data_IF_259678921493
#
_entry.id   IF_259678921493
#
_cell.length_a   1.000
_cell.length_b   1.000
_cell.length_c   1.000
_cell.angle_alpha   90.00
_cell.angle_beta   90.00
_cell.angle_gamma   90.00
#
_symmetry.space_group_name_H-M   'P 1'
#
loop_
_entity.id
_entity.type
_entity.pdbx_description
1 polymer ?
#
# COMPACT_ATOMS: atom_id res chain seq x y z
N UNK A 1 3.81 -10.18 11.43
CA UNK A 1 3.37 -10.78 10.34
C UNK A 1 2.66 -12.16 9.69
N UNK A 2 1.46 -12.37 10.75
CA UNK A 2 1.53 -13.90 11.24
C UNK A 2 0.08 -13.56 10.93
N UNK A 3 -0.83 -12.87 9.63
CA UNK A 3 -2.18 -13.54 9.23
C UNK A 3 -2.47 -12.89 7.87
N UNK A 4 -1.11 -13.55 7.07
CA UNK A 4 -1.55 -13.50 5.75
C UNK A 4 -1.77 -14.67 5.28
N UNK A 5 -2.85 -14.81 4.02
CA UNK A 5 -3.02 -15.50 3.18
C UNK A 5 -1.83 -15.97 2.68
N UNK A 6 -2.04 -17.64 2.14
CA UNK A 6 -0.88 -18.52 1.32
C UNK A 6 -1.03 -17.48 -0.28
N UNK A 7 -0.45 -16.68 -1.02
CA UNK A 7 -0.12 -16.46 -2.45
C UNK A 7 -1.53 -14.76 -2.17
N UNK A 8 -1.58 -14.26 -1.49
CA UNK A 8 -2.40 -13.25 -1.21
C UNK A 8 -0.86 -12.11 -1.11
N UNK A 9 -0.58 -11.12 -2.07
CA UNK A 9 0.51 -10.08 -1.59
C UNK A 9 -0.37 -8.91 -1.48
N UNK A 10 -1.40 -9.29 -2.28
CA UNK A 10 -2.75 -7.84 -1.62
C UNK A 10 -2.85 -7.75 0.03
N UNK A 11 -2.68 -9.03 0.57
CA UNK A 11 -3.00 -8.86 1.56
C UNK A 11 -1.50 -8.53 2.47
N UNK A 12 -0.55 -8.38 1.87
CA UNK A 12 0.60 -7.44 2.68
C UNK A 12 0.61 -6.16 2.83
N UNK A 13 0.71 -5.38 3.40
CA UNK A 13 1.08 -4.30 3.48
C UNK A 13 2.06 -3.12 2.51
N UNK A 14 3.28 -4.02 2.97
CA UNK A 14 4.72 -4.13 2.68
C UNK A 14 4.37 -4.03 1.18
N UNK A 15 3.99 -5.09 0.56
CA UNK A 15 4.04 -5.84 -0.59
C UNK A 15 2.79 -4.45 -0.95
N UNK A 16 1.56 -4.49 -0.72
CA UNK A 16 0.40 -3.70 -1.34
C UNK A 16 0.64 -2.57 -1.71
N UNK A 17 1.35 -1.80 -0.55
CA UNK A 17 1.56 0.13 -0.31
C UNK A 17 2.61 0.39 -0.39
N UNK A 18 3.53 0.01 0.38
CA UNK A 18 4.81 0.78 1.11
C UNK A 18 6.18 0.16 -0.04
N UNK A 19 6.17 -1.10 -0.63
CA UNK A 19 7.23 -1.21 -1.71
C UNK A 19 6.96 -0.41 -2.97
N UNK A 20 5.35 -0.67 -3.31
CA UNK A 20 5.25 0.10 -4.64
C UNK A 20 5.47 1.35 -4.56
N UNK A 21 5.23 2.32 -3.33
CA UNK A 21 5.10 3.87 -3.05
C UNK A 21 6.81 3.68 -3.01
N UNK A 22 7.70 3.48 -2.53
CA UNK A 22 9.19 3.78 -2.50
C UNK A 22 9.49 3.05 -3.80
N UNK A 23 9.12 2.10 -4.43
CA UNK A 23 9.49 1.60 -6.22
C UNK A 23 8.94 2.79 -7.35
N UNK A 24 7.89 3.54 -7.07
CA UNK A 24 7.78 4.45 -7.85
C UNK A 24 8.19 5.76 -7.59
N UNK A 25 8.77 5.79 -6.44
CA UNK A 25 9.66 7.33 -6.62
C UNK A 25 11.16 7.24 -6.77
N UNK A 26 11.74 5.58 -7.04
CA UNK A 26 12.71 4.89 -7.25
C UNK A 26 13.10 5.06 -8.67
N UNK A 27 12.05 4.67 -9.52
CA UNK A 27 11.52 4.71 -10.86
C UNK A 27 12.32 5.75 -11.28
N UNK A 28 12.08 7.24 -10.76
CA UNK A 28 12.01 8.33 -11.34
C UNK A 28 13.92 9.12 -10.93
N UNK A 29 14.66 7.91 -9.80
CA UNK A 29 16.12 8.53 -9.61
C UNK A 29 16.91 7.37 -10.41
N UNK A 30 17.66 8.35 -11.82
CA UNK A 30 19.02 7.57 -11.95
C UNK A 30 19.86 6.51 -11.02
N UNK A 31 20.12 5.35 -11.24
CA UNK A 31 20.56 4.26 -10.11
C UNK A 31 22.06 3.65 -10.78
N UNK A 32 22.82 3.77 -10.89
CA UNK A 32 23.77 3.22 -11.61
C UNK A 32 24.50 2.05 -11.23
N UNK A 33 24.38 1.83 -9.79
CA UNK A 33 25.29 0.83 -8.81
C UNK A 33 24.03 0.51 -8.04
N UNK A 34 24.41 -0.94 -7.48
CA UNK A 34 24.01 -1.59 -6.25
C UNK A 34 23.81 -0.73 -5.04
N UNK A 35 24.89 0.33 -4.78
CA UNK A 35 25.14 1.07 -3.66
C UNK A 35 24.21 2.27 -3.63
N UNK A 36 24.11 3.06 -5.05
CA UNK A 36 22.96 4.00 -5.77
C UNK A 36 21.71 3.49 -5.36
N UNK A 37 21.52 2.27 -5.72
CA UNK A 37 20.19 2.05 -5.67
C UNK A 37 19.97 1.82 -4.02
N UNK A 38 20.36 1.36 -3.25
CA UNK A 38 20.42 1.39 -1.59
C UNK A 38 20.68 2.60 -1.23
N UNK A 39 20.82 3.47 -1.48
CA UNK A 39 20.94 4.80 -1.07
C UNK A 39 19.29 5.79 -1.78
N UNK A 40 19.09 5.59 -2.88
CA UNK A 40 17.82 6.04 -3.27
C UNK A 40 16.98 5.22 -2.74
N UNK A 41 16.46 4.07 -2.40
CA UNK A 41 15.88 3.15 -1.67
C UNK A 41 15.78 3.85 0.11
N UNK A 42 16.84 4.39 0.38
CA UNK A 42 16.94 4.64 1.78
C UNK A 42 16.05 6.09 2.26
N UNK A 43 17.04 6.86 1.30
CA UNK A 43 16.40 8.59 0.91
C UNK A 43 14.72 8.49 0.90
N UNK A 44 14.20 7.87 -0.41
CA UNK A 44 12.72 7.23 -0.34
C UNK A 44 12.35 7.16 0.63
N UNK A 45 12.26 6.60 1.62
CA UNK A 45 12.14 5.94 2.74
C UNK A 45 12.04 6.46 3.92
N UNK A 46 12.42 7.42 3.49
CA UNK A 46 13.04 8.32 5.03
C UNK A 46 11.73 9.61 4.40
N UNK A 47 11.79 9.66 3.50
CA UNK A 47 11.03 11.08 2.69
C UNK A 47 9.85 11.08 2.31
N UNK A 48 9.23 9.34 2.80
CA UNK A 48 7.63 9.15 2.34
C UNK A 48 6.99 9.53 3.61
N UNK A 49 5.97 10.59 2.74
CA UNK A 49 5.13 10.95 3.70
C UNK A 49 4.01 10.35 4.45
N UNK A 50 4.11 10.90 5.91
CA UNK A 50 2.99 9.69 6.82
C UNK A 50 1.69 9.84 6.28
N UNK A 51 1.38 10.71 5.06
CA UNK A 51 -0.39 10.85 4.51
C UNK A 51 -0.39 9.02 3.49
N UNK A 52 1.02 8.79 2.39
CA UNK A 52 1.18 7.69 1.86
C UNK A 52 0.93 6.48 2.66
N UNK A 53 1.73 6.28 3.85
CA UNK A 53 1.86 5.22 4.98
C UNK A 53 -0.03 5.00 5.36
N UNK A 54 -0.71 6.58 5.56
CA UNK A 54 -2.03 6.35 6.28
C UNK A 54 -2.94 5.67 5.14
N UNK A 55 -2.99 6.23 3.70
CA UNK A 55 -3.52 5.68 2.35
C UNK A 55 -3.16 4.32 2.46
N UNK A 56 -2.16 3.58 2.38
CA UNK A 56 -1.58 1.83 2.57
C UNK A 56 -2.79 1.40 3.49
N UNK A 57 -2.74 2.28 4.24
CA UNK A 57 -3.76 1.45 5.62
C UNK A 57 -5.11 0.95 5.19
N UNK A 58 -5.64 2.32 5.00
CA UNK A 58 -7.40 2.32 3.85
C UNK A 58 -6.97 0.93 2.85
N UNK A 59 -6.15 1.51 2.31
CA UNK A 59 -6.51 0.87 0.61
C UNK A 59 -6.45 -0.30 1.24
N UNK A 60 -5.02 -1.25 2.44
CA UNK A 60 -5.67 -2.37 2.47
C UNK A 60 -7.27 -2.57 3.39
N UNK A 61 -7.48 -1.77 4.34
CA UNK A 61 -8.85 -2.23 4.94
C UNK A 61 -9.68 -2.62 3.60
N UNK A 62 -10.04 -1.65 2.68
CA UNK A 62 -10.49 -1.81 1.48
C UNK A 62 -10.50 -3.03 0.78
N UNK A 63 -9.16 -3.63 0.34
CA UNK A 63 -9.14 -4.92 0.27
C UNK A 63 -9.60 -5.65 0.62
N UNK A 64 -9.42 -5.97 1.96
CA UNK A 64 -9.94 -6.93 2.72
C UNK A 64 -11.61 -6.95 2.28
N UNK A 65 -12.17 -5.67 2.67
CA UNK A 65 -14.05 -5.32 2.29
C UNK A 65 -13.96 -6.51 0.86
N UNK A 66 -13.33 -5.84 -0.09
CA UNK A 66 -13.37 -6.64 -1.53
C UNK A 66 -13.14 -8.39 -1.44
N UNK A 67 -12.22 -8.93 -1.07
CA UNK A 67 -12.21 -10.27 -0.76
C UNK A 67 -13.16 -10.59 -0.10
N UNK A 68 -14.00 -10.32 0.78
CA UNK A 68 -14.87 -10.58 1.81
C UNK A 68 -16.54 -10.49 0.70
N UNK A 69 -16.31 -9.72 0.39
CA UNK A 69 -17.35 -9.47 -0.68
C UNK A 69 -17.81 -10.32 -1.67
N UNK A 70 -16.37 -10.54 -2.27
CA UNK A 70 -16.42 -11.78 -3.56
C UNK A 70 -16.33 -13.21 -2.97
N UNK A 71 -16.83 -13.66 -2.08
CA UNK A 71 -16.41 -14.70 -1.65
C UNK A 71 -14.67 -15.58 -1.45
N UNK A 72 -13.99 -14.84 -1.00
CA UNK A 72 -12.53 -14.92 -1.12
C UNK A 72 -11.89 -15.30 -2.97
N UNK A 73 -12.60 -14.54 -3.35
CA UNK A 73 -11.75 -14.72 -5.16
C UNK A 73 -11.22 -13.30 -5.25
N UNK A 74 -9.93 -12.91 -6.22
CA UNK A 74 -9.06 -12.48 -6.24
C UNK A 74 -9.04 -11.07 -7.54
N UNK A 75 -10.28 -11.48 -8.25
CA UNK A 75 -11.11 -11.09 -9.29
C UNK A 75 -11.95 -9.17 -9.12
N UNK A 76 -11.37 -8.80 -7.77
CA UNK A 76 -12.17 -7.23 -7.33
C UNK A 76 -10.67 -6.49 -8.05
N UNK A 77 -11.43 -5.52 -8.70
CA UNK A 77 -10.47 -4.34 -8.71
C UNK A 77 -9.87 -3.75 -7.23
N UNK A 78 -8.73 -3.10 -7.90
CA UNK A 78 -8.19 -1.97 -6.73
C UNK A 78 -9.02 -1.16 -6.13
N UNK A 79 -9.76 -1.21 -4.70
CA UNK A 79 -10.71 0.05 -4.61
C UNK A 79 -9.14 1.52 -4.63
N UNK A 80 -10.20 2.29 -5.23
CA UNK A 80 -9.42 3.79 -5.18
C UNK A 80 -9.83 4.78 -4.33
N UNK A 81 -9.16 4.39 -3.04
CA UNK A 81 -9.37 5.75 -1.88
C UNK A 81 -9.06 6.82 -2.45
N UNK A 82 -10.69 7.58 -2.80
CA UNK A 82 -10.64 8.88 -3.29
C UNK A 82 -10.35 9.68 -1.82
N UNK A 83 -9.86 10.92 -2.33
CA UNK A 83 -9.07 12.03 -1.34
C UNK A 83 -10.19 12.57 -0.46
N UNK A 84 -11.27 12.37 -0.09
CA UNK A 84 -12.63 12.63 0.65
C UNK A 84 -12.37 11.95 2.17
N UNK A 85 -11.80 10.96 1.93
CA UNK A 85 -11.99 9.67 3.18
C UNK A 85 -10.57 10.38 4.18
N UNK A 86 -10.25 11.11 3.52
CA UNK A 86 -8.46 11.45 4.54
C UNK A 86 -8.42 13.31 5.12
N UNK A 87 -9.62 13.59 4.83
CA UNK A 87 -9.66 15.15 5.06
C UNK A 87 -10.39 15.25 6.40
N UNK A 88 -11.03 14.50 6.94
CA UNK A 88 -11.58 14.32 8.32
C UNK A 88 -11.16 13.43 9.43
N UNK A 89 -9.81 12.84 9.15
CA UNK A 89 -9.82 11.76 9.98
C UNK A 89 -10.83 10.24 10.53
N UNK A 90 -11.96 10.46 9.49
CA UNK A 90 -12.75 9.81 9.94
C UNK A 90 -11.86 8.42 9.09
N UNK A 91 -11.79 7.64 9.61
CA UNK A 91 -11.37 6.34 9.04
C UNK A 91 -13.21 5.54 9.13
N UNK A 92 -13.85 5.69 7.98
CA UNK A 92 -15.02 4.76 8.23
C UNK A 92 -15.23 3.32 9.19
N UNK A 93 -15.30 3.37 10.45
CA UNK A 93 -15.42 2.02 10.80
C UNK A 93 -15.73 1.03 9.58
N UNK A 94 -15.14 0.62 8.46
CA UNK A 94 -15.32 -1.08 8.15
C UNK A 94 -16.26 -1.85 8.91
N UNK A 95 -17.80 -1.48 8.85
CA UNK A 95 -18.60 -2.33 9.21
C UNK A 95 -18.83 -3.38 8.73
N UNK A 96 -18.09 -5.15 9.39
CA UNK A 96 -19.09 -6.35 8.73
C UNK A 96 -20.26 -6.09 8.87
#
# INVERSE_FOLDING_TARGET
MEFQPPKSPDMNILDLGIFNSIQSVQYRQPTHDVDGLIGAVMTTFQMLPRRTLDKCFITLQKVMECIIMHGDDNSFRLPRVIKLYIRNGFIPSSIV
#
